data_IF_894506619779
#
_entry.id   IF_894506619779
#
_cell.length_a   1.000
_cell.length_b   1.000
_cell.length_c   1.000
_cell.angle_alpha   90.00
_cell.angle_beta   90.00
_cell.angle_gamma   90.00
#
_symmetry.space_group_name_H-M   'P 1'
#
loop_
_entity.id
_entity.type
_entity.pdbx_description
1 polymer ?
#
# COMPACT_ATOMS: atom_id res chain seq x y z
N UNK A 1 -1.96 34.18 -3.88
CA UNK A 1 -2.02 33.05 -2.68
C UNK A 1 -1.18 33.98 -1.05
N UNK A 2 -1.68 33.82 -0.44
CA UNK A 2 -0.72 34.31 0.72
C UNK A 2 -0.09 32.87 1.86
N UNK A 3 0.85 33.20 1.99
CA UNK A 3 1.73 32.94 3.01
C UNK A 3 1.24 32.62 4.53
N UNK A 4 1.54 31.69 5.74
CA UNK A 4 1.30 31.88 6.43
C UNK A 4 2.93 31.58 7.37
N UNK A 5 2.96 32.20 8.42
CA UNK A 5 4.52 32.54 9.37
C UNK A 5 3.91 31.42 11.00
N UNK A 6 5.20 30.96 10.74
CA UNK A 6 4.84 29.80 12.33
C UNK A 6 6.05 29.69 12.24
N UNK A 7 6.00 28.76 14.04
CA UNK A 7 7.31 28.13 14.58
C UNK A 7 7.42 26.89 14.82
N UNK A 8 8.17 25.79 14.44
CA UNK A 8 8.04 24.64 14.88
C UNK A 8 9.39 24.35 15.54
N UNK A 9 9.56 23.69 16.45
CA UNK A 9 10.63 23.75 17.95
C UNK A 9 11.72 24.93 17.68
N UNK A 10 10.97 25.59 17.73
CA UNK A 10 11.78 27.28 17.33
C UNK A 10 12.30 27.73 16.01
N UNK A 11 12.05 26.99 14.99
CA UNK A 11 12.32 26.94 13.57
C UNK A 11 11.54 27.75 12.64
N UNK A 12 11.49 29.08 12.63
CA UNK A 12 10.16 30.28 11.95
C UNK A 12 10.53 29.15 10.28
N UNK A 13 9.23 28.82 10.13
CA UNK A 13 8.84 28.69 8.50
C UNK A 13 7.31 29.64 7.97
N UNK A 14 8.02 29.39 7.01
CA UNK A 14 6.36 30.10 5.99
C UNK A 14 5.58 29.02 5.17
N UNK A 15 4.77 28.89 5.05
CA UNK A 15 4.03 27.83 3.97
C UNK A 15 2.73 28.74 3.38
N UNK A 16 2.19 27.91 2.69
CA UNK A 16 1.08 28.09 1.67
C UNK A 16 -0.23 28.25 2.27
N UNK A 17 -0.95 29.24 2.66
CA UNK A 17 -2.29 29.26 3.34
C UNK A 17 -3.62 28.16 3.10
N UNK A 18 -3.80 27.57 3.97
CA UNK A 18 -4.40 26.11 4.11
C UNK A 18 -3.52 24.93 3.88
N UNK A 19 -1.96 25.06 4.08
CA UNK A 19 -1.00 23.96 4.47
C UNK A 19 -1.83 23.28 6.07
N UNK A 20 -1.48 22.18 6.35
CA UNK A 20 -1.17 21.48 7.97
C UNK A 20 0.09 21.71 8.45
N UNK A 21 0.09 21.63 9.69
CA UNK A 21 0.97 21.54 10.42
C UNK A 21 2.14 20.20 10.04
N UNK A 22 1.28 19.43 9.85
CA UNK A 22 2.47 18.55 9.46
C UNK A 22 3.50 18.45 7.92
N UNK A 23 2.50 19.08 6.88
CA UNK A 23 2.98 19.45 6.07
C UNK A 23 4.49 21.02 6.22
N UNK A 24 3.72 22.36 7.18
CA UNK A 24 4.68 22.85 7.70
C UNK A 24 6.19 22.30 8.33
N UNK A 25 6.03 21.19 9.17
CA UNK A 25 6.77 20.30 9.97
C UNK A 25 7.83 20.10 8.99
N UNK A 26 7.38 19.06 7.95
CA UNK A 26 8.37 18.66 6.42
C UNK A 26 9.08 19.72 5.82
N UNK A 27 8.53 20.99 5.67
CA UNK A 27 9.37 21.92 5.04
C UNK A 27 9.92 22.94 6.10
N UNK A 28 10.08 22.67 7.21
CA UNK A 28 10.73 22.80 8.25
C UNK A 28 12.00 21.59 8.22
N UNK A 29 12.00 20.46 8.12
CA UNK A 29 13.12 19.44 8.55
C UNK A 29 12.50 18.93 10.10
N UNK A 30 11.40 19.17 10.41
CA UNK A 30 11.00 18.69 11.60
C UNK A 30 10.01 17.24 11.55
N UNK A 31 10.36 16.16 11.88
CA UNK A 31 10.23 14.75 11.28
C UNK A 31 8.80 14.76 12.63
N UNK A 32 7.53 14.83 12.23
CA UNK A 32 6.04 14.37 13.33
C UNK A 32 6.01 12.90 12.30
N UNK A 33 5.86 11.50 13.44
CA UNK A 33 6.08 10.67 13.18
C UNK A 33 3.85 10.41 12.97
N UNK A 34 3.98 9.43 11.96
CA UNK A 34 2.46 8.90 11.32
C UNK A 34 1.84 7.70 11.03
N UNK A 35 1.14 7.56 11.46
CA UNK A 35 0.44 6.09 10.51
C UNK A 35 -0.76 5.57 9.67
N UNK A 36 -2.04 6.15 9.83
CA UNK A 36 -2.99 6.37 9.28
C UNK A 36 -2.77 7.74 8.29
N UNK A 37 -2.14 8.35 8.47
CA UNK A 37 -1.39 9.58 7.40
C UNK A 37 -0.84 8.88 6.07
N UNK A 38 -1.71 9.00 5.23
CA UNK A 38 -0.95 8.85 3.64
C UNK A 38 -1.08 9.77 3.10
N UNK A 39 0.39 9.88 2.25
CA UNK A 39 0.46 11.57 1.75
C UNK A 39 -0.71 11.81 0.35
N UNK A 40 -0.91 12.65 0.01
CA UNK A 40 -2.06 12.67 -1.24
C UNK A 40 -2.99 12.09 -1.34
N UNK A 41 -3.30 11.18 0.28
CA UNK A 41 -4.61 10.34 -0.13
C UNK A 41 -5.61 10.13 1.06
N UNK A 42 -4.90 10.12 2.19
CA UNK A 42 -5.62 9.86 3.44
C UNK A 42 -5.15 11.05 4.47
N UNK A 43 -5.70 11.95 4.87
CA UNK A 43 -5.56 12.51 6.24
C UNK A 43 -7.03 12.32 7.31
N UNK A 44 -7.07 11.95 8.03
CA UNK A 44 -8.09 11.45 9.28
C UNK A 44 -7.74 11.72 10.76
N UNK A 45 -6.42 12.13 10.89
CA UNK A 45 -5.97 12.03 12.13
C UNK A 45 -6.43 10.83 13.21
N UNK A 46 -7.07 9.70 12.68
CA UNK A 46 -7.02 8.99 13.57
C UNK A 46 -6.95 7.62 14.51
N UNK A 47 -5.14 7.46 13.88
CA UNK A 47 -4.34 7.25 14.59
C UNK A 47 -3.54 7.90 16.09
N UNK A 48 -3.59 9.09 16.18
CA UNK A 48 -2.97 10.01 16.87
C UNK A 48 -1.68 10.12 17.00
N UNK A 49 -0.83 9.10 16.32
CA UNK A 49 0.50 9.63 16.20
C UNK A 49 1.03 10.84 16.08
N UNK A 50 0.84 11.69 15.38
CA UNK A 50 1.11 12.52 14.55
C UNK A 50 0.62 13.87 15.37
N UNK A 51 0.22 13.82 17.01
CA UNK A 51 -0.27 14.86 17.57
C UNK A 51 1.31 15.68 17.99
N UNK A 52 0.67 17.17 18.24
CA UNK A 52 1.78 18.00 18.91
C UNK A 52 1.13 19.09 19.82
N UNK A 53 1.96 19.73 20.46
CA UNK A 53 1.18 20.97 20.88
C UNK A 53 1.24 22.11 20.88
N UNK A 54 0.49 22.86 20.55
CA UNK A 54 0.55 24.15 20.22
C UNK A 54 0.38 25.43 21.64
N UNK A 55 1.09 26.02 21.12
CA UNK A 55 0.88 27.49 22.07
C UNK A 55 -0.07 28.22 22.44
N UNK A 56 -0.54 28.14 23.47
CA UNK A 56 -2.14 28.85 23.79
C UNK A 56 -3.14 28.26 23.61
N UNK A 57 -3.56 27.02 22.78
CA UNK A 57 -4.16 26.13 22.96
C UNK A 57 -4.33 24.57 23.64
N UNK A 58 -5.55 24.59 23.95
CA UNK A 58 -5.46 23.33 25.09
C UNK A 58 -5.48 21.80 24.88
N UNK A 59 -4.38 21.14 25.47
CA UNK A 59 -4.53 20.01 24.72
C UNK A 59 -3.51 19.55 23.26
N UNK A 60 -3.71 18.32 23.08
CA UNK A 60 -2.53 17.61 21.88
C UNK A 60 -3.89 17.65 20.73
N UNK A 61 -3.03 18.16 19.41
CA UNK A 61 -3.39 18.20 18.23
C UNK A 61 -2.88 17.31 17.17
N UNK A 62 -3.97 16.80 15.97
CA UNK A 62 -3.28 15.58 15.30
C UNK A 62 -2.29 16.90 14.06
N UNK A 63 -1.42 16.98 14.00
CA UNK A 63 -0.81 17.73 12.79
C UNK A 63 -1.11 17.38 11.90
N UNK A 64 -1.46 16.62 10.88
CA UNK A 64 -2.34 15.68 9.57
C UNK A 64 -3.78 16.27 9.85
N UNK A 65 -3.91 17.28 10.34
CA UNK A 65 -5.39 17.53 9.97
C UNK A 65 -5.39 18.84 10.28
N UNK A 66 -4.35 19.38 11.28
CA UNK A 66 -4.65 20.96 12.07
C UNK A 66 -3.84 21.96 10.74
N UNK A 67 -4.93 22.81 10.60
CA UNK A 67 -4.76 23.90 9.39
C UNK A 67 -3.36 25.12 10.09
N UNK A 68 -2.64 25.66 9.40
CA UNK A 68 -1.78 26.53 9.89
C UNK A 68 -2.09 27.81 9.69
N UNK A 69 -1.56 28.54 11.10
CA UNK A 69 -2.08 29.99 11.72
C UNK A 69 -1.18 30.81 12.01
N UNK A 70 -1.51 32.15 11.62
CA UNK A 70 -0.20 33.21 11.50
C UNK A 70 0.47 33.29 12.97
N UNK A 71 1.36 33.06 13.62
CA UNK A 71 2.20 33.93 14.47
C UNK A 71 2.28 32.19 15.27
N UNK A 72 1.62 30.90 14.71
CA UNK A 72 1.28 29.86 15.75
C UNK A 72 2.65 29.05 15.74
N UNK A 73 3.22 28.86 17.49
CA UNK A 73 4.40 28.34 17.88
C UNK A 73 4.06 26.84 18.46
N UNK A 74 4.32 25.82 17.35
CA UNK A 74 4.35 24.19 17.59
C UNK A 74 5.31 24.00 18.24
N UNK A 75 5.23 22.58 19.05
CA UNK A 75 6.75 22.03 19.85
C UNK A 75 5.58 20.30 19.64
N UNK A 76 7.07 19.89 18.97
CA UNK A 76 6.98 18.53 18.48
C UNK A 76 7.38 17.47 19.09
N UNK A 77 8.15 17.84 20.44
CA UNK A 77 8.80 16.91 20.94
C UNK A 77 8.33 17.17 22.71
N UNK A 78 7.53 17.90 23.46
CA UNK A 78 7.21 18.13 24.96
C UNK A 78 7.48 16.59 25.80
N UNK A 79 7.53 16.45 27.05
CA UNK A 79 7.29 15.95 27.84
C UNK A 79 5.86 15.12 27.64
N UNK A 80 4.82 16.38 27.47
CA UNK A 80 3.32 15.77 26.97
C UNK A 80 3.41 15.15 25.81
N UNK A 81 3.88 15.58 24.39
CA UNK A 81 3.74 14.55 23.03
C UNK A 81 4.70 13.54 23.76
N UNK A 82 5.46 13.48 24.04
CA UNK A 82 6.29 12.00 24.23
C UNK A 82 5.41 10.54 24.81
N UNK A 83 5.03 11.56 25.66
CA UNK A 83 4.84 10.41 27.43
C UNK A 83 3.07 10.01 26.07
N UNK A 84 2.18 10.88 25.50
CA UNK A 84 1.17 10.68 24.91
C UNK A 84 1.43 9.50 23.52
N UNK A 85 2.00 10.27 22.60
CA UNK A 85 2.20 9.07 21.32
C UNK A 85 2.88 7.81 22.30
N UNK A 86 3.82 7.67 22.78
CA UNK A 86 4.06 6.49 23.55
C UNK A 86 2.79 5.33 24.04
N UNK A 87 2.38 5.91 25.13
CA UNK A 87 1.19 5.18 25.51
C UNK A 87 0.05 5.42 23.93
N UNK A 88 -0.43 5.84 23.38
CA UNK A 88 -0.99 5.82 21.90
C UNK A 88 -0.18 4.55 21.07
N UNK A 89 0.85 4.31 21.01
CA UNK A 89 1.66 3.03 20.61
C UNK A 89 1.25 1.65 21.02
N UNK A 90 1.47 2.12 22.43
CA UNK A 90 0.91 0.69 23.50
C UNK A 90 0.14 0.59 23.39
N UNK A 91 -1.69 1.02 23.15
CA UNK A 91 -2.63 0.96 22.95
C UNK A 91 -2.80 -0.01 21.51
N UNK A 92 -1.77 0.51 20.37
CA UNK A 92 -2.19 -0.03 19.40
C UNK A 92 -1.51 -1.43 19.47
N UNK A 93 -0.67 -1.75 19.85
CA UNK A 93 0.01 -2.85 19.84
C UNK A 93 -0.32 -3.93 21.36
N UNK A 94 -1.31 -3.52 22.10
CA UNK A 94 -2.43 -4.03 22.65
C UNK A 94 -3.12 -4.95 22.41
N UNK A 95 -3.39 -5.27 21.06
CA UNK A 95 -4.18 -5.65 20.35
C UNK A 95 -3.26 -6.14 19.26
N UNK A 96 -2.23 -6.33 18.77
CA UNK A 96 -1.40 -6.60 17.66
C UNK A 96 -0.64 -7.73 18.43
N UNK A 97 -0.37 -8.93 17.14
CA UNK A 97 0.20 -9.88 17.67
C UNK A 97 2.10 -9.68 17.38
N UNK A 98 2.63 -9.70 18.73
CA UNK A 98 4.46 -10.40 18.27
C UNK A 98 4.87 -10.87 17.51
N UNK A 99 4.84 -11.43 16.82
CA UNK A 99 5.45 -12.10 15.66
C UNK A 99 6.02 -11.71 14.37
N UNK A 100 6.96 -10.55 15.16
CA UNK A 100 7.67 -10.06 13.63
C UNK A 100 8.87 -10.66 13.05
N UNK A 101 9.57 -11.91 14.08
CA UNK A 101 9.95 -12.63 13.44
C UNK A 101 10.05 -13.23 11.83
N UNK A 102 8.53 -13.68 12.24
CA UNK A 102 7.88 -14.61 10.98
C UNK A 102 7.08 -13.64 10.40
N UNK A 103 6.71 -12.48 10.43
CA UNK A 103 6.01 -11.58 9.90
C UNK A 103 6.58 -11.42 7.92
N UNK A 104 5.28 -11.40 6.94
CA UNK A 104 6.06 -10.96 5.98
C UNK A 104 6.17 -9.46 5.63
N UNK A 105 5.97 -8.50 6.91
CA UNK A 105 6.57 -7.15 7.12
C UNK A 105 7.97 -6.77 7.75
N UNK A 106 8.93 -8.46 7.89
CA UNK A 106 9.53 -7.56 9.07
C UNK A 106 10.61 -6.71 7.97
N UNK A 107 11.17 -6.21 8.99
CA UNK A 107 12.55 -5.28 8.48
C UNK A 107 12.14 -4.31 7.48
N UNK A 108 10.62 -4.04 7.24
CA UNK A 108 9.61 -2.74 6.84
C UNK A 108 8.54 -2.61 6.70
N UNK A 109 8.20 -2.48 8.12
CA UNK A 109 7.09 -2.67 8.96
C UNK A 109 6.94 -1.47 9.77
N UNK A 110 6.09 -0.33 9.25
CA UNK A 110 6.13 1.14 9.91
C UNK A 110 5.67 1.09 11.16
N UNK A 111 4.67 0.46 12.07
CA UNK A 111 4.66 0.07 13.25
C UNK A 111 6.07 -0.46 14.00
N UNK A 112 6.75 -1.32 13.49
CA UNK A 112 7.35 -2.08 14.48
C UNK A 112 8.63 -0.71 14.40
N UNK A 113 8.99 -0.06 13.19
CA UNK A 113 10.19 1.13 13.05
C UNK A 113 9.37 2.31 14.36
N UNK A 114 8.16 2.71 14.32
CA UNK A 114 7.97 3.76 15.39
C UNK A 114 7.49 2.98 16.89
N UNK A 115 7.14 1.74 16.76
CA UNK A 115 8.01 1.42 18.44
C UNK A 115 9.01 1.45 19.12
N UNK A 116 10.11 0.82 18.16
CA UNK A 116 11.61 1.21 18.28
C UNK A 116 11.79 2.68 18.47
N UNK A 117 11.22 3.30 17.67
CA UNK A 117 11.74 4.73 17.49
C UNK A 117 11.10 5.59 19.35
N UNK A 118 10.08 5.38 19.65
CA UNK A 118 9.50 5.39 20.45
C UNK A 118 9.65 4.76 21.66
N UNK A 119 10.43 4.18 21.92
CA UNK A 119 11.23 3.16 22.61
C UNK A 119 10.67 2.51 23.69
N UNK A 120 9.72 1.56 23.10
CA UNK A 120 8.60 1.02 23.38
C UNK A 120 9.61 -0.69 24.18
N UNK A 121 8.88 -0.74 25.46
CA UNK A 121 9.66 -2.25 25.57
C UNK A 121 9.00 -3.21 26.33
N UNK A 122 8.07 -2.59 26.94
CA UNK A 122 6.95 -3.45 26.86
C UNK A 122 5.34 -2.56 26.80
N UNK A 123 4.16 -3.37 26.61
CA UNK A 123 3.43 -2.75 26.75
C UNK A 123 1.87 -3.04 27.80
N UNK A 124 2.23 -1.86 28.01
CA UNK A 124 0.90 -1.70 29.54
C UNK A 124 -0.53 -1.83 29.72
N UNK A 125 -0.89 -2.55 28.54
CA UNK A 125 -2.43 -2.55 27.97
C UNK A 125 -2.67 -3.82 27.39
N UNK A 126 -3.77 -4.04 28.14
CA UNK A 126 -4.12 -5.74 27.54
C UNK A 126 -5.61 -5.55 26.48
N UNK A 127 -5.11 -5.90 25.20
CA UNK A 127 -6.47 -5.77 24.68
C UNK A 127 -7.67 -6.62 24.53
N UNK A 128 -8.47 -6.43 23.92
CA UNK A 128 -9.39 -8.06 23.68
C UNK A 128 -8.66 -9.23 22.56
N UNK A 129 -7.87 -8.90 21.96
CA UNK A 129 -7.09 -9.73 20.51
C UNK A 129 -7.69 -10.44 20.39
N UNK A 130 -9.01 -10.09 19.36
CA UNK A 130 -9.71 -11.06 18.53
C UNK A 130 -8.93 -12.15 17.99
N UNK A 131 -9.85 -13.13 18.55
CA UNK A 131 -9.67 -14.53 17.55
C UNK A 131 -10.10 -14.21 15.86
N UNK A 132 -9.30 -13.23 15.05
CA UNK A 132 -9.62 -13.30 14.06
C UNK A 132 -9.13 -14.29 12.81
N UNK A 133 -9.96 -14.71 11.99
CA UNK A 133 -8.96 -15.65 10.81
C UNK A 133 -8.55 -15.19 10.20
N UNK A 134 -7.29 -15.71 8.94
CA UNK A 134 -6.48 -14.92 8.04
C UNK A 134 -7.62 -15.64 7.22
N UNK A 135 -7.97 -14.52 6.15
CA UNK A 135 -9.00 -14.77 4.95
C UNK A 135 -7.71 -14.91 3.56
N UNK A 136 -8.19 -15.77 2.68
CA UNK A 136 -7.15 -16.37 1.60
C UNK A 136 -7.88 -16.49 0.78
N UNK A 137 -9.31 -16.26 1.15
CA UNK A 137 -10.08 -16.44 -0.32
C UNK A 137 -9.81 -16.04 -2.05
N UNK A 138 -9.44 -14.77 -1.60
CA UNK A 138 -8.66 -13.68 -3.05
C UNK A 138 -7.61 -14.46 -3.42
N UNK A 139 -7.58 -15.17 -4.89
CA UNK A 139 -6.46 -15.44 -5.41
C UNK A 139 -5.14 -14.31 -5.24
N UNK A 140 -5.15 -13.30 -4.87
CA UNK A 140 -4.47 -11.45 -5.41
C UNK A 140 -3.76 -11.44 -3.73
N UNK A 141 -4.88 -11.27 -2.83
CA UNK A 141 -4.52 -10.39 -1.99
C UNK A 141 -5.51 -11.50 -0.39
N UNK A 142 -4.23 -11.68 0.46
CA UNK A 142 -4.28 -12.37 2.18
C UNK A 142 -4.57 -11.19 2.99
N UNK A 143 -5.39 -11.48 3.95
CA UNK A 143 -5.67 -10.58 5.17
C UNK A 143 -5.57 -11.28 6.32
N UNK A 144 -4.77 -10.80 7.43
CA UNK A 144 -4.77 -11.15 8.16
C UNK A 144 -4.92 -10.21 9.36
N UNK A 145 -6.70 -9.99 9.67
CA UNK A 145 -6.53 -9.37 10.46
C UNK A 145 -6.09 -8.86 12.01
N UNK A 146 -5.99 -9.71 12.37
CA UNK A 146 -5.20 -9.78 13.60
C UNK A 146 -3.69 -9.22 13.59
N UNK A 147 -3.20 -8.62 12.32
CA UNK A 147 -2.13 -7.62 12.35
C UNK A 147 -2.78 -6.17 11.97
N UNK A 148 -4.19 -5.71 11.63
CA UNK A 148 -4.51 -4.67 11.50
C UNK A 148 -4.71 -3.85 12.82
N UNK A 149 -4.39 -2.66 12.34
CA UNK A 149 -4.34 -1.37 13.21
C UNK A 149 -5.59 -0.49 12.92
N UNK A 150 -6.22 -0.73 12.27
CA UNK A 150 -7.52 0.12 12.07
C UNK A 150 -7.31 1.52 11.40
N UNK A 151 -6.21 1.50 10.78
CA UNK A 151 -5.79 3.24 10.03
C UNK A 151 -6.43 3.36 8.80
N UNK A 152 -7.01 2.49 7.99
CA UNK A 152 -8.10 2.95 6.89
C UNK A 152 -7.25 3.23 5.32
N UNK A 153 -6.36 3.38 5.95
CA UNK A 153 -5.31 3.09 4.53
C UNK A 153 -5.96 2.64 3.44
N UNK A 154 -5.97 1.21 3.60
CA UNK A 154 -6.28 -0.04 2.54
C UNK A 154 -7.53 0.74 1.71
N UNK A 155 -8.87 0.95 3.49
CA UNK A 155 -10.29 1.26 2.81
C UNK A 155 -10.54 3.14 1.63
N UNK A 156 -9.16 3.70 2.05
CA UNK A 156 -9.44 4.75 1.36
C UNK A 156 -8.91 4.72 0.23
N UNK A 157 -7.40 3.63 0.43
CA UNK A 157 -7.15 3.51 -1.14
C UNK A 157 -8.28 2.73 -2.40
N UNK A 158 -8.91 1.54 -1.74
CA UNK A 158 -9.60 0.88 -2.14
C UNK A 158 -10.71 2.05 -2.76
N UNK A 159 -11.24 2.43 -2.47
CA UNK A 159 -12.66 3.41 -2.53
C UNK A 159 -12.58 5.22 -3.03
N UNK A 160 -11.38 5.82 -2.78
CA UNK A 160 -11.13 6.99 -3.21
C UNK A 160 -10.02 7.25 -4.61
N UNK A 161 -9.53 6.17 -4.64
CA UNK A 161 -8.16 5.90 -5.65
C UNK A 161 -8.51 5.28 -6.65
N UNK A 162 -9.27 3.83 -6.25
CA UNK A 162 -9.34 2.59 -7.39
C UNK A 162 -11.08 2.47 -7.66
N UNK A 163 -12.34 3.33 -7.10
CA UNK A 163 -13.54 3.58 -7.66
C UNK A 163 -13.70 2.20 -6.95
N UNK A 164 -13.40 1.17 -6.36
CA UNK A 164 -13.53 -0.39 -6.33
C UNK A 164 -14.27 -0.53 -5.08
N UNK A 165 -14.25 0.23 -4.17
CA UNK A 165 -15.09 0.01 -2.42
C UNK A 165 -15.02 -1.10 -1.80
N UNK A 166 -14.17 -2.27 -2.09
CA UNK A 166 -14.19 -3.55 -2.39
C UNK A 166 -13.65 -3.90 -0.34
N UNK A 167 -13.45 -2.68 0.08
CA UNK A 167 -13.53 -3.03 1.36
C UNK A 167 -14.06 -1.87 2.73
N UNK A 168 -14.22 -1.67 3.39
CA UNK A 168 -14.96 -0.95 4.54
C UNK A 168 -14.36 -1.14 5.80
N UNK A 169 -14.79 -0.36 6.81
CA UNK A 169 -15.13 -0.36 8.00
C UNK A 169 -16.41 -0.86 8.54
N UNK A 170 -16.48 -1.95 9.74
CA UNK A 170 -17.79 -2.88 9.87
C UNK A 170 -18.02 -2.77 11.06
N UNK A 171 -18.37 -2.71 12.27
CA UNK A 171 -18.71 -2.61 13.60
C UNK A 171 -18.39 -1.47 14.20
N UNK A 172 -18.74 -1.31 15.46
CA UNK A 172 -18.41 -0.48 16.45
C UNK A 172 -17.91 -0.84 17.69
N UNK A 173 -16.88 0.52 18.02
CA UNK A 173 -16.24 -0.10 19.32
C UNK A 173 -14.30 -0.79 18.78
N UNK A 174 -14.62 -1.59 20.27
CA UNK A 174 -13.64 -3.08 19.96
C UNK A 174 -14.14 -3.87 19.27
N UNK A 175 -14.98 -4.49 18.34
CA UNK A 175 -15.70 -4.86 17.08
C UNK A 175 -15.27 -4.21 15.99
N UNK A 176 -14.43 -3.14 15.84
CA UNK A 176 -14.51 -2.45 14.72
C UNK A 176 -13.39 -3.31 13.81
N UNK A 177 -13.48 -3.50 12.61
CA UNK A 177 -12.75 -4.43 11.47
C UNK A 177 -13.05 -3.56 10.47
N UNK A 178 -12.08 -3.91 9.60
CA UNK A 178 -11.69 -3.66 8.25
C UNK A 178 -12.55 -5.21 7.52
N UNK A 179 -13.35 -4.90 6.87
CA UNK A 179 -14.28 -6.21 6.22
C UNK A 179 -14.86 -5.88 4.68
N UNK A 180 -14.72 -6.76 3.76
CA UNK A 180 -15.62 -6.66 2.65
C UNK A 180 -16.95 -6.35 3.19
N UNK A 181 -17.52 -5.96 1.60
CA UNK A 181 -19.01 -5.41 2.19
C UNK A 181 -19.75 -6.66 2.59
N UNK A 182 -21.15 -6.89 3.38
CA UNK A 182 -21.47 -7.92 4.10
C UNK A 182 -20.80 -9.00 5.11
N UNK A 183 -19.48 -8.79 5.02
CA UNK A 183 -19.05 -8.95 5.94
C UNK A 183 -18.78 -10.69 5.59
N UNK A 184 -18.58 -11.12 4.27
CA UNK A 184 -18.33 -11.89 3.41
C UNK A 184 -16.79 -11.84 3.09
N UNK A 185 -16.18 -13.14 2.65
CA UNK A 185 -14.55 -13.21 2.41
C UNK A 185 -14.22 -12.24 1.07
N UNK A 186 -13.24 -12.34 1.04
CA UNK A 186 -12.78 -10.59 0.28
C UNK A 186 -12.99 -11.17 -1.49
N UNK A 187 -12.52 -12.84 -2.09
CA UNK A 187 -12.85 -13.24 -3.03
C UNK A 187 -14.53 -13.43 -3.70
N UNK A 188 -15.09 -13.17 -2.67
CA UNK A 188 -16.97 -13.12 -2.94
C UNK A 188 -17.34 -12.03 -3.46
N UNK A 189 -16.67 -11.14 -3.27
CA UNK A 189 -16.54 -9.51 -3.51
C UNK A 189 -16.56 -8.97 -4.32
N UNK A 190 -17.05 -7.45 -5.15
CA UNK A 190 -16.60 -7.09 -6.24
C UNK A 190 -14.95 -6.83 -6.04
N UNK A 191 -13.51 -7.33 -5.68
CA UNK A 191 -12.85 -6.68 -5.89
C UNK A 191 -11.73 -7.14 -7.35
N UNK A 192 -11.01 -5.88 -7.90
CA UNK A 192 -10.43 -5.83 -8.61
C UNK A 192 -9.08 -6.58 -8.99
N UNK A 193 -8.61 -7.24 -7.47
CA UNK A 193 -7.38 -7.98 -7.60
C UNK A 193 -6.18 -7.02 -7.67
N UNK A 194 -5.91 -5.87 -7.34
CA UNK A 194 -4.99 -5.09 -7.83
C UNK A 194 -4.01 -4.62 -6.89
N UNK A 195 -4.49 -5.43 -5.94
CA UNK A 195 -2.95 -5.29 -4.63
C UNK A 195 -2.64 -3.50 -3.98
N UNK A 196 -3.36 -2.84 -4.75
CA UNK A 196 -3.33 -1.54 -3.70
C UNK A 196 -3.40 -1.47 -2.53
N UNK A 197 -4.45 -2.20 -2.21
CA UNK A 197 -4.46 -1.99 -0.47
C UNK A 197 -3.24 -2.72 0.22
N UNK A 198 -2.44 -3.50 -0.47
CA UNK A 198 -1.32 -4.16 0.58
C UNK A 198 -0.30 -3.17 0.67
N UNK A 199 -0.35 -2.64 -0.56
CA UNK A 199 1.10 -1.23 -0.76
C UNK A 199 0.62 0.15 0.00
N UNK A 200 -1.04 -0.42 0.43
CA UNK A 200 -1.34 1.12 1.31
C UNK A 200 -0.78 0.30 2.78
N UNK A 201 -1.30 -0.59 3.33
CA UNK A 201 -1.29 -0.79 4.44
C UNK A 201 0.31 -1.10 4.87
N UNK A 202 0.89 -0.30 6.08
CA UNK A 202 1.50 -0.06 7.06
C UNK A 202 2.16 -1.28 7.95
N UNK A 203 1.49 -2.54 8.24
CA UNK A 203 1.47 -3.66 8.93
C UNK A 203 1.55 -4.79 7.88
N UNK A 204 1.64 -6.12 8.24
CA UNK A 204 1.65 -7.32 7.78
C UNK A 204 0.44 -7.74 7.98
N UNK A 205 -0.91 -6.94 7.73
CA UNK A 205 -2.38 -7.40 7.70
C UNK A 205 -2.60 -7.83 6.61
N UNK A 206 -2.11 -7.45 5.25
CA UNK A 206 -2.32 -6.99 3.88
C UNK A 206 -1.01 -7.41 3.07
N UNK A 207 -1.14 -8.64 2.18
CA UNK A 207 -0.19 -9.03 1.50
C UNK A 207 -0.60 -9.73 0.69
N UNK A 208 0.43 -10.47 -0.43
CA UNK A 208 0.13 -11.47 -1.45
C UNK A 208 0.32 -12.67 -1.10
N UNK A 209 -0.22 -13.67 -1.91
CA UNK A 209 0.33 -14.94 -2.03
C UNK A 209 1.84 -15.14 -1.98
N UNK A 210 2.34 -16.12 -1.60
CA UNK A 210 3.49 -15.97 -1.50
C UNK A 210 3.88 -17.77 -2.34
N UNK A 211 4.25 -17.37 -3.26
CA UNK A 211 4.97 -18.39 -4.46
C UNK A 211 6.38 -18.67 -4.31
N UNK A 212 6.87 -18.72 -3.49
CA UNK A 212 8.63 -18.87 -3.54
C UNK A 212 8.38 -20.49 -2.96
N UNK A 213 7.71 -20.95 -2.19
CA UNK A 213 8.03 -22.43 -1.79
C UNK A 213 7.95 -23.02 -2.93
N UNK A 214 6.96 -22.82 -4.10
CA UNK A 214 6.60 -23.78 -5.22
C UNK A 214 7.58 -23.27 -6.65
N UNK A 215 8.32 -21.93 -6.42
CA UNK A 215 9.26 -21.71 -7.43
C UNK A 215 10.68 -22.88 -6.69
N UNK A 216 10.94 -22.76 -5.64
CA UNK A 216 11.82 -23.42 -5.24
C UNK A 216 11.77 -25.02 -5.43
N UNK A 217 10.50 -25.68 -4.96
CA UNK A 217 10.57 -26.93 -5.09
C UNK A 217 10.35 -27.38 -6.87
N UNK A 218 9.80 -26.52 -8.25
CA UNK A 218 10.26 -26.72 -9.47
C UNK A 218 11.33 -26.64 -9.70
N UNK A 219 12.69 -25.70 -9.23
CA UNK A 219 13.60 -25.62 -9.16
C UNK A 219 14.54 -26.66 -9.07
N UNK A 220 14.44 -27.35 -8.03
CA UNK A 220 15.19 -28.50 -7.65
C UNK A 220 13.89 -29.66 -8.41
N UNK A 221 13.55 -29.63 -8.95
CA UNK A 221 12.49 -30.55 -9.56
C UNK A 221 13.36 -31.03 -10.89
N UNK A 222 14.26 -32.36 -10.76
CA UNK A 222 15.46 -32.49 -12.35
C UNK A 222 14.61 -33.28 -13.32
N UNK A 223 13.50 -33.26 -13.32
CA UNK A 223 12.51 -33.47 -14.84
C UNK A 223 11.83 -32.05 -15.16
N UNK A 224 12.05 -30.93 -14.35
CA UNK A 224 11.57 -29.79 -15.12
C UNK A 224 12.34 -28.71 -15.68
N UNK A 225 12.09 -28.00 -17.02
CA UNK A 225 12.88 -26.95 -17.17
C UNK A 225 11.82 -25.74 -17.08
N UNK A 226 12.95 -24.90 -15.83
CA UNK A 226 12.07 -24.17 -15.26
C UNK A 226 12.96 -22.58 -16.08
N UNK A 227 11.71 -21.88 -16.25
CA UNK A 227 11.22 -20.56 -17.47
C UNK A 227 10.84 -19.80 -16.59
N UNK A 228 12.04 -18.45 -16.36
CA UNK A 228 11.32 -17.25 -15.98
C UNK A 228 11.64 -16.18 -16.89
N UNK A 229 10.41 -15.25 -16.23
CA UNK A 229 10.25 -13.96 -17.20
C UNK A 229 9.65 -12.80 -16.43
N UNK A 230 10.49 -11.95 -16.08
CA UNK A 230 10.52 -10.65 -15.48
C UNK A 230 9.63 -9.95 -15.97
N UNK A 231 8.42 -8.85 -15.18
CA UNK A 231 7.78 -8.23 -15.33
C UNK A 231 8.55 -6.89 -15.87
N UNK A 232 8.51 -5.75 -16.85
CA UNK A 232 9.20 -4.68 -17.05
C UNK A 232 9.32 -3.79 -16.20
N UNK A 233 8.47 -3.62 -15.12
CA UNK A 233 8.69 -2.79 -13.86
C UNK A 233 9.66 -3.58 -12.93
N UNK A 234 9.64 -4.50 -13.37
CA UNK A 234 10.65 -5.32 -11.92
C UNK A 234 12.00 -4.56 -12.17
N UNK A 235 12.13 -4.74 -13.41
CA UNK A 235 14.12 -3.75 -13.40
C UNK A 235 14.14 -2.65 -13.10
N UNK A 236 13.10 -1.96 -12.83
CA UNK A 236 13.50 -0.40 -11.82
C UNK A 236 13.24 -0.26 -10.55
N UNK A 237 12.62 -1.29 -10.18
CA UNK A 237 12.21 -1.41 -8.92
C UNK A 237 13.06 -2.69 -7.95
N UNK A 238 13.50 -3.55 -8.67
CA UNK A 238 13.98 -4.53 -7.54
C UNK A 238 15.03 -3.79 -6.93
N UNK A 239 16.27 -2.76 -7.56
CA UNK A 239 17.29 -2.35 -6.99
C UNK A 239 16.59 -2.01 -5.74
N UNK A 240 15.82 -0.97 -5.42
CA UNK A 240 15.14 -0.06 -4.61
C UNK A 240 15.27 -1.15 -3.00
N UNK A 241 15.14 -2.73 -3.48
CA UNK A 241 15.24 -3.60 -2.31
C UNK A 241 16.36 -4.03 -2.10
N UNK A 242 17.30 -3.67 -2.15
CA UNK A 242 18.91 -4.18 -2.19
C UNK A 242 19.40 -2.51 -1.67
N UNK A 243 19.08 -1.46 -1.16
CA UNK A 243 19.34 -0.82 -1.25
C UNK A 243 19.76 0.62 -2.26
N UNK A 244 19.46 0.25 -3.65
CA UNK A 244 19.49 1.08 -4.57
C UNK A 244 19.01 2.44 -4.54
N UNK A 245 19.45 3.77 -5.15
CA UNK A 245 18.62 4.58 -5.55
C UNK A 245 17.26 4.31 -6.02
N UNK A 246 16.29 5.06 -6.13
CA UNK A 246 15.12 4.61 -6.82
C UNK A 246 15.20 5.18 -8.01
N UNK A 247 14.80 4.26 -8.76
CA UNK A 247 14.99 3.92 -10.45
C UNK A 247 15.94 3.60 -10.95
N UNK A 248 16.69 2.94 -10.25
CA UNK A 248 18.23 2.27 -10.58
C UNK A 248 18.17 1.16 -11.56
N UNK A 249 18.15 1.20 -12.85
CA UNK A 249 17.32 -0.24 -13.90
C UNK A 249 18.96 -1.41 -13.27
N UNK A 250 18.54 -2.03 -13.04
CA UNK A 250 19.48 -3.07 -13.20
C UNK A 250 19.05 -4.68 -13.82
N UNK A 251 18.19 -4.58 -15.14
CA UNK A 251 18.32 -5.38 -15.59
C UNK A 251 19.49 -6.41 -15.44
N UNK A 252 20.64 -6.33 -16.23
CA UNK A 252 21.44 -7.18 -16.47
C UNK A 252 21.78 -8.07 -14.84
N UNK A 253 22.00 -7.31 -13.41
CA UNK A 253 22.15 -7.79 -12.33
C UNK A 253 21.20 -9.11 -12.06
N UNK A 254 19.71 -8.42 -12.75
CA UNK A 254 18.09 -9.24 -12.09
C UNK A 254 18.50 -10.64 -13.07
N UNK A 255 18.57 -10.46 -14.61
CA UNK A 255 19.20 -11.68 -15.01
C UNK A 255 20.14 -12.78 -14.49
N UNK A 256 21.67 -11.78 -13.95
CA UNK A 256 22.35 -13.00 -13.46
C UNK A 256 21.75 -13.53 -12.19
N UNK A 257 21.15 -13.07 -11.72
CA UNK A 257 20.89 -13.53 -10.46
C UNK A 257 19.69 -14.52 -10.37
N UNK A 258 18.59 -14.68 -11.23
CA UNK A 258 17.76 -15.91 -12.11
C UNK A 258 18.90 -16.82 -11.93
N UNK A 259 19.69 -16.94 -13.49
CA UNK A 259 20.76 -17.54 -13.85
C UNK A 259 21.27 -18.36 -12.23
N UNK A 260 21.97 -17.53 -11.58
CA UNK A 260 22.31 -17.83 -10.31
C UNK A 260 21.33 -18.69 -9.58
N UNK A 261 20.08 -18.67 -9.27
CA UNK A 261 18.97 -19.30 -8.64
C UNK A 261 18.86 -20.55 -9.28
N UNK A 262 19.43 -20.99 -10.53
CA UNK A 262 18.86 -21.94 -10.87
C UNK A 262 17.82 -22.24 -12.16
N UNK A 263 17.44 -21.01 -12.44
CA UNK A 263 16.37 -21.10 -13.71
C UNK A 263 17.08 -21.16 -14.84
N UNK A 264 16.40 -22.24 -15.84
CA UNK A 264 17.21 -23.15 -17.04
C UNK A 264 17.49 -22.03 -18.12
N UNK A 265 16.12 -21.17 -18.29
CA UNK A 265 15.75 -20.14 -19.50
C UNK A 265 15.64 -18.67 -18.39
N UNK A 266 16.12 -17.80 -18.98
CA UNK A 266 15.45 -16.48 -18.71
C UNK A 266 15.32 -15.67 -19.62
N UNK A 267 13.94 -15.57 -20.05
CA UNK A 267 13.54 -14.60 -20.72
C UNK A 267 12.67 -13.63 -20.43
N UNK A 268 12.01 -12.23 -21.24
CA UNK A 268 11.83 -11.21 -21.07
C UNK A 268 10.51 -10.76 -21.54
N UNK A 269 9.27 -10.47 -20.64
CA UNK A 269 7.79 -10.00 -20.55
C UNK A 269 7.86 -8.87 -21.72
N UNK A 270 8.90 -8.15 -21.70
CA UNK A 270 9.11 -6.93 -22.88
C UNK A 270 8.66 -7.64 -24.01
N UNK A 271 9.54 -9.25 -24.71
CA UNK A 271 9.01 -9.48 -26.14
C UNK A 271 6.92 -10.00 -26.00
N UNK A 272 6.87 -10.39 -24.82
CA UNK A 272 5.55 -10.42 -25.34
C UNK A 272 5.15 -9.25 -25.64
N UNK A 273 5.12 -8.23 -24.66
CA UNK A 273 4.71 -7.10 -25.22
C UNK A 273 4.34 -6.84 -26.77
N UNK A 274 5.68 -6.73 -26.94
CA UNK A 274 5.84 -6.13 -28.50
C UNK A 274 4.92 -7.54 -29.39
N UNK A 275 4.89 -8.38 -29.12
CA UNK A 275 3.55 -9.02 -29.50
C UNK A 275 1.87 -8.66 -29.13
N UNK A 276 1.92 -8.58 -28.14
CA UNK A 276 0.88 -7.88 -27.57
C UNK A 276 0.70 -6.16 -28.77
N UNK A 277 1.75 -5.66 -28.78
CA UNK A 277 1.11 -4.51 -29.47
C UNK A 277 0.84 -4.89 -30.71
N UNK A 278 1.40 -5.92 -32.21
CA UNK A 278 1.47 -6.30 -33.41
C UNK A 278 -0.28 -6.77 -33.24
N UNK A 279 -0.66 -7.57 -31.97
CA UNK A 279 -1.74 -8.09 -32.48
C UNK A 279 -2.80 -7.44 -32.00
N UNK A 280 -2.56 -6.13 -30.75
CA UNK A 280 -3.79 -4.84 -30.43
C UNK A 280 -3.77 -4.16 -31.54
N UNK A 281 -2.41 -3.76 -32.24
CA UNK A 281 -2.82 -2.96 -33.42
C UNK A 281 -2.86 -3.60 -34.78
N UNK A 282 -3.40 -4.86 -35.03
CA UNK A 282 -4.20 -5.29 -35.92
C UNK A 282 -5.68 -5.85 -35.90
N UNK A 283 -6.03 -5.88 -34.43
CA UNK A 283 -7.16 -5.49 -34.15
C UNK A 283 -7.59 -4.11 -34.19
N UNK A 284 -7.20 -3.37 -33.66
CA UNK A 284 -7.71 -2.05 -33.68
C UNK A 284 -7.79 -1.68 -35.47
N UNK A 285 -6.71 -1.55 -36.22
CA UNK A 285 -6.97 -1.45 -37.76
C UNK A 285 -8.15 -2.18 -38.54
N UNK A 286 -8.00 -3.51 -37.69
CA UNK A 286 -9.25 -4.39 -38.28
C UNK A 286 -10.70 -4.14 -37.89
N UNK A 287 -10.86 -3.17 -36.72
CA UNK A 287 -12.20 -2.82 -35.66
C UNK A 287 -12.32 -1.91 -36.68
N UNK A 288 -11.50 -0.40 -36.96
CA UNK A 288 -11.80 0.32 -37.89
C UNK A 288 -11.94 0.27 -38.91
N UNK A 289 -11.55 -0.45 -39.78
CA UNK A 289 -11.71 -0.70 -41.55
C UNK A 289 -13.24 -1.86 -41.37
N UNK A 290 -13.29 -2.14 -40.57
CA UNK A 290 -14.68 -3.11 -41.02
C UNK A 290 -15.95 -2.88 -40.10
N UNK A 291 -16.02 -1.67 -39.35
CA UNK A 291 -17.16 -1.21 -38.58
C UNK A 291 -17.53 -2.47 -37.68
N UNK A 292 -16.52 -2.77 -36.67
CA UNK A 292 -16.15 -3.20 -35.02
C UNK A 292 -16.65 -2.03 -34.23
N UNK A 293 -16.46 -2.89 -32.93
CA UNK A 293 -16.88 -2.31 -31.94
C UNK A 293 -15.85 -1.74 -31.13
N UNK A 294 -16.21 0.06 -30.99
CA UNK A 294 -15.21 1.22 -31.05
C UNK A 294 -15.75 1.70 -29.51
N UNK A 295 -14.80 2.46 -28.42
CA UNK A 295 -13.44 2.31 -29.06
C UNK A 295 -12.80 1.06 -28.07
N UNK A 296 -11.93 0.72 -28.63
CA UNK A 296 -10.73 -0.42 -28.81
C UNK A 296 -10.67 -0.03 -27.40
N UNK A 297 -10.52 -1.07 -26.01
CA UNK A 297 -9.41 -1.44 -24.82
C UNK A 297 -8.47 -1.95 -24.86
N UNK A 298 -7.68 -1.67 -24.31
CA UNK A 298 -6.27 -2.82 -23.97
C UNK A 298 -7.21 -3.86 -22.91
N UNK A 299 -6.62 -4.97 -23.05
CA UNK A 299 -7.12 -6.04 -22.02
C UNK A 299 -5.16 -6.60 -21.14
N UNK A 300 -4.75 -5.95 -21.38
CA UNK A 300 -3.30 -6.71 -20.39
C UNK A 300 -3.34 -6.49 -19.17
N UNK A 301 -4.19 -5.82 -18.70
CA UNK A 301 -4.30 -5.29 -16.97
C UNK A 301 -5.49 -6.02 -16.23
N UNK A 302 -4.97 -7.49 -15.63
CA UNK A 302 -6.22 -7.92 -14.74
C UNK A 302 -6.87 -7.55 -14.17
N UNK A 303 -6.62 -6.55 -13.26
CA UNK A 303 -7.25 -5.77 -12.74
C UNK A 303 -8.05 -4.79 -13.04
N UNK A 304 -8.05 -4.39 -14.49
CA UNK A 304 -8.59 -3.84 -15.12
C UNK A 304 -9.89 -4.64 -15.69
N UNK A 305 -9.27 -5.65 -16.39
CA UNK A 305 -10.70 -6.65 -16.62
C UNK A 305 -11.41 -7.21 -15.17
N UNK A 306 -11.23 -7.50 -14.22
CA UNK A 306 -12.13 -7.39 -13.32
C UNK A 306 -12.56 -6.77 -12.77
N UNK A 307 -12.61 -5.10 -12.82
CA UNK A 307 -12.92 -3.92 -12.85
C UNK A 307 -14.21 -4.29 -14.10
N UNK A 308 -13.73 -4.40 -15.39
CA UNK A 308 -14.68 -4.00 -15.88
C UNK A 308 -15.47 -4.95 -15.77
N UNK A 309 -15.30 -6.26 -15.87
CA UNK A 309 -16.36 -7.60 -15.32
C UNK A 309 -17.11 -7.79 -14.75
N UNK A 310 -17.44 -6.45 -13.41
CA UNK A 310 -17.68 -6.31 -12.39
C UNK A 310 -18.75 -4.90 -12.05
N UNK A 311 -17.86 -3.97 -12.69
CA UNK A 311 -18.65 -2.47 -13.05
C UNK A 311 -18.99 -2.11 -14.58
N UNK A 312 -18.32 -2.73 -15.74
CA UNK A 312 -18.88 -2.58 -16.68
C UNK A 312 -18.97 -3.68 -17.76
N UNK A 313 -19.56 -4.48 -17.32
CA UNK A 313 -19.48 -5.81 -18.31
C UNK A 313 -20.47 -5.55 -19.64
N UNK A 314 -21.14 -4.46 -20.09
CA UNK A 314 -21.22 -3.86 -21.22
C UNK A 314 -20.46 -3.22 -21.86
N UNK A 315 -19.12 -3.14 -21.65
CA UNK A 315 -17.50 -3.22 -22.25
C UNK A 315 -17.26 -4.31 -22.42
N UNK A 316 -17.55 -5.30 -22.12
CA UNK A 316 -16.47 -6.42 -22.26
C UNK A 316 -16.46 -6.38 -23.59
N UNK A 317 -17.45 -6.42 -25.19
CA UNK A 317 -17.14 -6.31 -26.07
C UNK A 317 -15.70 -5.38 -26.61
N UNK A 318 -15.41 -4.23 -26.22
CA UNK A 318 -14.93 -3.04 -26.18
C UNK A 318 -13.32 -3.66 -26.13
N UNK A 319 -13.06 -4.62 -25.44
CA UNK A 319 -11.77 -5.24 -24.32
C UNK A 319 -11.04 -6.03 -26.43
N UNK A 320 -9.82 -5.44 -26.17
CA UNK A 320 -8.86 -6.20 -27.08
C UNK A 320 -9.07 -7.44 -26.89
N UNK A 321 -9.22 -8.68 -28.04
CA UNK A 321 -9.31 -9.95 -28.05
C UNK A 321 -7.42 -10.70 -27.57
N UNK A 322 -6.75 -9.97 -27.65
CA UNK A 322 -5.22 -10.17 -27.51
C UNK A 322 -4.92 -10.31 -26.15
N UNK A 323 -3.88 -11.85 -25.82
CA UNK A 323 -4.35 -11.58 -24.70
C UNK A 323 -2.81 -10.52 -23.87
N UNK A 324 -2.75 -10.52 -22.57
CA UNK A 324 -1.42 -10.09 -21.74
C UNK A 324 -0.32 -10.23 -22.01
N UNK A 325 0.68 -9.57 -22.11
CA UNK A 325 2.09 -10.00 -22.26
C UNK A 325 2.42 -10.96 -21.26
N UNK A 326 2.26 -11.41 -20.39
CA UNK A 326 2.01 -12.54 -19.14
C UNK A 326 1.54 -13.92 -19.55
N UNK A 327 0.42 -13.88 -20.40
CA UNK A 327 0.00 -15.42 -21.10
C UNK A 327 0.11 -15.10 -22.55
N UNK A 328 1.05 -14.67 -23.29
CA UNK A 328 1.31 -14.81 -24.83
C UNK A 328 2.59 -15.64 -24.54
#
# INVERSE_FOLDING_TARGET
MGNVNLTIDGRAVSVDKGSTVLEAARKAGVRIPTLCYLENVQAIGACRMCIVEVQGKRGLHASCVLPVEEGMVVNTNTAMVRTARKAVMELILSNHPFECLTCVRNLNCELQRLAEELGVRQVRFQGANPETCIDDSNPSVIRDQRKCILCRRCVTVCKEIQGVSALGMVNRGFETRVAAAGDVPLGEVACALCGQCIQACPVGALYEPDKTGEVWRALADPNKHVVVQPAPAIRVALGEEVGMPVGSVVTGKMATALRMMGFDAIFDTDFAADLTIIEEGHELLHRMQNGGVLPMITSCSPGWIKFCEHFYPDLLPNLSTCKSPHEM
#
